data_IF_312967915026
#
_entry.id   IF_312967915026
#
_cell.length_a   1.000
_cell.length_b   1.000
_cell.length_c   1.000
_cell.angle_alpha   90.00
_cell.angle_beta   90.00
_cell.angle_gamma   90.00
#
_symmetry.space_group_name_H-M   'P 1'
#
loop_
_entity.id
_entity.type
_entity.pdbx_description
1 polymer ?
#
# COMPACT_ATOMS: atom_id res chain seq x y z
N UNK A 1 41.56 -24.03 2.91
CA UNK A 1 40.42 -23.15 2.30
C UNK A 1 39.08 -23.75 3.09
N UNK A 2 38.59 -22.27 2.99
CA UNK A 2 37.78 -21.16 4.46
C UNK A 2 35.93 -21.93 4.35
N UNK A 3 35.85 -22.57 5.09
CA UNK A 3 34.31 -22.49 5.95
C UNK A 3 34.33 -22.40 7.08
N UNK A 4 34.23 -21.20 7.97
CA UNK A 4 33.41 -20.83 8.84
C UNK A 4 32.15 -20.29 8.80
N UNK A 5 31.02 -21.02 9.22
CA UNK A 5 30.01 -20.83 8.85
C UNK A 5 29.62 -20.32 10.69
N UNK A 6 30.04 -19.08 10.79
CA UNK A 6 29.35 -18.11 11.85
C UNK A 6 28.12 -17.84 11.62
N UNK A 7 27.04 -18.91 12.52
CA UNK A 7 25.93 -18.50 12.69
C UNK A 7 25.79 -17.44 13.89
N UNK A 8 25.31 -16.34 13.26
CA UNK A 8 24.68 -15.00 14.03
C UNK A 8 23.39 -15.24 14.44
N UNK A 9 22.46 -16.07 15.09
CA UNK A 9 22.06 -16.18 15.96
C UNK A 9 21.59 -14.21 16.74
N UNK A 10 21.03 -13.83 15.62
CA UNK A 10 20.78 -12.33 17.01
C UNK A 10 19.47 -12.76 17.45
N UNK A 11 18.97 -13.13 18.60
CA UNK A 11 18.30 -13.23 19.47
C UNK A 11 18.57 -11.65 19.78
N UNK A 12 17.41 -11.06 19.08
CA UNK A 12 17.11 -9.69 20.28
C UNK A 12 15.89 -9.74 21.28
N UNK A 13 16.51 -9.97 22.06
CA UNK A 13 15.86 -9.74 23.70
C UNK A 13 16.08 -8.32 24.09
N UNK A 14 15.36 -7.11 22.98
CA UNK A 14 15.08 -6.14 23.81
C UNK A 14 13.93 -6.00 24.72
N UNK A 15 14.11 -5.80 25.84
CA UNK A 15 14.03 -4.84 26.62
C UNK A 15 12.43 -4.57 26.86
N UNK A 16 11.97 -4.90 27.25
CA UNK A 16 10.69 -4.26 28.43
C UNK A 16 10.84 -3.31 28.81
N UNK A 17 10.75 -2.03 28.27
CA UNK A 17 10.28 -0.96 29.76
C UNK A 17 9.43 0.06 28.32
N UNK A 18 8.01 -0.16 28.57
CA UNK A 18 7.38 0.87 28.86
C UNK A 18 7.10 1.73 27.88
N UNK A 19 6.55 2.20 26.99
CA UNK A 19 5.73 3.19 26.42
C UNK A 19 4.19 3.68 26.88
N UNK A 20 4.57 4.39 27.97
CA UNK A 20 3.11 4.86 28.28
C UNK A 20 2.04 5.58 27.40
N UNK A 21 1.52 5.62 26.43
CA UNK A 21 0.65 6.04 25.87
C UNK A 21 -0.75 5.42 25.47
N UNK A 22 -2.07 5.69 25.87
CA UNK A 22 -3.18 4.88 26.05
C UNK A 22 -3.65 3.68 24.95
N UNK A 23 -4.19 2.90 25.30
CA UNK A 23 -4.96 1.64 25.33
C UNK A 23 -6.14 2.09 24.17
N UNK A 24 -6.06 0.72 23.29
CA UNK A 24 -6.39 -0.32 23.55
C UNK A 24 -5.96 -1.51 22.68
N UNK A 25 -6.12 -2.51 23.04
CA UNK A 25 -5.46 -3.54 22.17
C UNK A 25 -6.89 -4.48 21.61
N UNK A 26 -7.29 -3.87 20.35
CA UNK A 26 -8.01 -5.19 19.75
C UNK A 26 -7.31 -6.03 18.92
N UNK A 27 -7.61 -7.02 20.15
CA UNK A 27 -8.02 -8.43 19.88
C UNK A 27 -8.77 -8.55 18.99
N UNK A 28 -8.27 -8.63 17.24
CA UNK A 28 -8.78 -8.99 16.09
C UNK A 28 -9.20 -10.75 16.53
N UNK A 29 -10.15 -11.08 16.90
CA UNK A 29 -11.10 -12.52 17.09
C UNK A 29 -11.73 -12.46 15.90
N UNK A 30 -11.94 -13.52 14.90
CA UNK A 30 -11.93 -13.63 13.58
C UNK A 30 -13.97 -14.12 14.13
N UNK A 31 -14.36 -12.73 13.94
CA UNK A 31 -16.10 -13.56 14.07
C UNK A 31 -16.07 -12.15 12.45
N UNK A 32 -16.69 -13.12 11.82
CA UNK A 32 -17.59 -12.96 10.27
C UNK A 32 -18.24 -11.56 10.25
N UNK A 33 -17.40 -10.06 10.26
CA UNK A 33 -17.91 -9.05 10.07
C UNK A 33 -17.71 -8.91 8.75
N UNK A 34 -18.98 -8.74 7.73
CA UNK A 34 -18.68 -7.73 6.68
C UNK A 34 -18.07 -6.23 6.95
N UNK A 35 -17.70 -6.03 6.98
CA UNK A 35 -16.87 -4.81 6.92
C UNK A 35 -17.49 -4.02 6.26
N UNK A 36 -18.17 -3.68 6.01
CA UNK A 36 -19.09 -2.21 4.89
C UNK A 36 -18.01 -1.18 5.15
N UNK A 37 -17.02 -1.38 4.13
CA UNK A 37 -15.89 -0.22 4.36
C UNK A 37 -16.97 0.51 3.38
N UNK A 38 -17.19 1.89 4.25
CA UNK A 38 -17.74 2.76 3.84
C UNK A 38 -16.32 3.81 3.54
N UNK A 39 -15.85 3.49 2.28
CA UNK A 39 -14.84 4.11 1.90
C UNK A 39 -15.00 5.16 1.37
N UNK A 40 -15.11 6.49 1.96
CA UNK A 40 -14.95 7.70 1.62
C UNK A 40 -14.02 7.90 0.65
N UNK A 41 -14.27 7.73 -0.85
CA UNK A 41 -13.06 7.35 -1.45
C UNK A 41 -13.45 8.88 -2.01
N UNK A 42 -12.17 9.66 -1.64
CA UNK A 42 -12.21 11.37 -1.81
C UNK A 42 -11.42 11.06 -3.46
N UNK A 43 -11.42 12.50 -4.41
CA UNK A 43 -11.33 12.48 -6.38
C UNK A 43 -10.25 11.71 -5.90
N UNK A 44 -9.17 12.08 -4.97
CA UNK A 44 -7.49 11.17 -5.72
C UNK A 44 -8.06 10.18 -5.68
N UNK A 45 -8.57 9.25 -4.84
CA UNK A 45 -8.54 7.79 -4.99
C UNK A 45 -9.11 7.56 -6.34
N UNK A 46 -10.65 8.61 -6.99
CA UNK A 46 -11.05 7.73 -7.83
C UNK A 46 -10.20 8.02 -9.33
N UNK A 47 -9.04 8.65 -9.30
CA UNK A 47 -7.99 9.08 -10.13
C UNK A 47 -6.97 7.83 -10.18
N UNK A 48 -6.81 7.16 -8.55
CA UNK A 48 -6.13 6.37 -8.61
C UNK A 48 -6.65 5.34 -9.04
N UNK A 49 -7.77 4.99 -9.13
CA UNK A 49 -8.79 4.01 -9.69
C UNK A 49 -8.52 4.20 -11.04
N UNK A 50 -9.26 5.09 -11.57
CA UNK A 50 -9.11 5.57 -13.11
C UNK A 50 -7.82 5.25 -13.91
N UNK A 51 -6.74 5.82 -13.32
CA UNK A 51 -4.82 5.90 -14.14
C UNK A 51 -4.75 4.51 -14.17
N UNK A 52 -4.34 3.65 -12.95
CA UNK A 52 -4.53 2.33 -12.87
C UNK A 52 -5.14 1.01 -14.07
N UNK A 53 -6.72 1.58 -14.32
CA UNK A 53 -7.61 1.34 -15.10
C UNK A 53 -6.85 1.11 -16.69
N UNK A 54 -6.82 2.62 -16.82
CA UNK A 54 -6.00 3.02 -18.33
C UNK A 54 -4.35 2.82 -18.17
N UNK A 55 -3.44 2.41 -17.85
CA UNK A 55 -2.38 2.30 -17.91
C UNK A 55 -1.82 0.83 -18.22
N UNK A 56 -3.50 -0.28 -17.41
CA UNK A 56 -3.04 -1.52 -17.30
C UNK A 56 -3.61 -1.95 -19.06
N UNK A 57 -4.74 -1.05 -18.99
CA UNK A 57 -4.81 -1.91 -20.08
C UNK A 57 -4.19 -1.31 -21.39
N UNK A 58 -3.29 -0.03 -21.24
CA UNK A 58 -2.66 0.61 -22.38
C UNK A 58 -1.39 -0.83 -22.56
N UNK A 59 -0.83 -1.04 -21.58
CA UNK A 59 0.16 -1.55 -21.40
C UNK A 59 0.04 -3.51 -22.13
N UNK A 60 -1.19 -3.70 -21.45
CA UNK A 60 -1.57 -5.18 -22.31
C UNK A 60 -2.05 -4.82 -23.58
N UNK A 61 -3.21 -3.71 -24.47
CA UNK A 61 -2.99 -3.80 -25.79
C UNK A 61 -1.30 -3.81 -26.57
N UNK A 62 -0.39 -2.67 -25.76
CA UNK A 62 0.63 -2.72 -26.25
C UNK A 62 1.97 -4.41 -25.74
N UNK A 63 1.67 -4.71 -25.54
CA UNK A 63 2.24 -6.06 -24.86
C UNK A 63 3.32 -5.56 -23.88
N UNK A 64 3.74 -4.89 -22.85
CA UNK A 64 4.51 -4.36 -22.46
C UNK A 64 4.03 -4.45 -20.64
N UNK A 65 5.24 -4.29 -20.03
CA UNK A 65 4.48 -3.78 -18.70
C UNK A 65 4.36 -2.39 -18.41
N UNK A 66 3.02 -2.19 -17.48
CA UNK A 66 2.66 -1.03 -17.08
C UNK A 66 3.56 -0.28 -16.16
N UNK A 67 3.72 0.90 -16.89
CA UNK A 67 5.00 2.44 -16.34
C UNK A 67 4.27 2.70 -15.21
N UNK A 68 5.36 3.13 -14.35
CA UNK A 68 5.11 4.25 -13.63
C UNK A 68 4.77 5.64 -13.98
N UNK A 69 5.62 5.50 -14.87
CA UNK A 69 5.38 7.02 -15.95
C UNK A 69 4.24 7.37 -16.01
N UNK A 70 3.57 6.28 -17.04
CA UNK A 70 2.21 6.79 -17.11
C UNK A 70 1.30 6.45 -15.99
N UNK A 71 1.41 6.16 -15.31
CA UNK A 71 0.44 6.19 -14.24
C UNK A 71 0.69 7.69 -13.77
N UNK A 72 1.37 8.32 -13.41
CA UNK A 72 1.96 9.43 -12.74
C UNK A 72 1.27 10.31 -14.09
N UNK A 73 1.76 10.07 -14.95
CA UNK A 73 0.93 11.19 -16.25
C UNK A 73 -0.32 11.16 -16.13
N UNK A 74 -1.22 9.89 -15.92
CA UNK A 74 -2.74 10.04 -16.04
C UNK A 74 -3.23 10.07 -14.65
N UNK A 75 -2.59 10.15 -13.65
CA UNK A 75 -2.92 10.34 -12.44
C UNK A 75 -2.57 11.91 -12.22
N UNK A 76 -2.25 12.48 -12.61
CA UNK A 76 -1.95 13.96 -12.51
C UNK A 76 -2.80 14.58 -13.44
N UNK A 77 -3.03 14.12 -14.62
CA UNK A 77 -4.03 14.58 -15.46
C UNK A 77 -5.34 14.77 -14.80
N UNK A 78 -5.71 13.41 -14.44
CA UNK A 78 -7.02 13.33 -13.46
C UNK A 78 -6.87 13.92 -12.19
N UNK A 79 -5.86 14.13 -11.37
CA UNK A 79 -6.53 14.58 -10.10
C UNK A 79 -6.13 16.17 -10.48
N UNK A 80 -5.77 16.90 -10.89
CA UNK A 80 -5.14 18.31 -11.57
C UNK A 80 -6.73 18.63 -12.34
N UNK A 81 -7.21 17.90 -13.26
CA UNK A 81 -8.59 18.68 -13.66
C UNK A 81 -10.51 18.25 -12.56
N UNK A 82 -9.76 17.42 -11.96
CA UNK A 82 -10.86 17.34 -11.13
C UNK A 82 -10.83 17.40 -9.25
N UNK A 83 -9.85 17.20 -9.18
CA UNK A 83 -9.42 17.35 -7.43
C UNK A 83 -8.60 18.83 -6.75
N UNK A 84 -8.48 19.27 -7.55
CA UNK A 84 -7.34 20.79 -7.40
C UNK A 84 -8.41 21.95 -7.59
N UNK A 85 -9.03 22.81 -6.53
CA UNK A 85 -9.95 23.66 -6.77
C UNK A 85 -8.99 24.78 -6.89
#
# INVERSE_FOLDING_TARGET
MKKLILSLVFVFATGTMMNANSTNEIIITPTTETVEIIEDFGCASDCVRSSKAIVFQEAAEEGRGASMDDYMLEYGYCYYSNCVD
#
